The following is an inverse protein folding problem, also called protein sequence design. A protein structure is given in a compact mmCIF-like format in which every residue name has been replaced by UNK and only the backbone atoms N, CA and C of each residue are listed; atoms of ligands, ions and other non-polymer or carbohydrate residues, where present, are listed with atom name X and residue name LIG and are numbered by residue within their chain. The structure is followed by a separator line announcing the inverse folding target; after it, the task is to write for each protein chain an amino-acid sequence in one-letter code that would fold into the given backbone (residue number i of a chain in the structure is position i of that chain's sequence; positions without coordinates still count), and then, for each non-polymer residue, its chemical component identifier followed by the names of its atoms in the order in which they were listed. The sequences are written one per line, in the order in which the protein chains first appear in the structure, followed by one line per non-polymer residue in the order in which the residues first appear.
data_IF_413177307913
#
_entry.id   IF_413177307913
#
_cell.length_a   1.000
_cell.length_b   1.000
_cell.length_c   1.000
_cell.angle_alpha   90.00
_cell.angle_beta   90.00
_cell.angle_gamma   90.00
#
_symmetry.space_group_name_H-M   'P 1'
#
loop_
_entity.id
_entity.type
_entity.pdbx_description
1 polymer ?
#
# COMPACT_ATOMS: atom_id res chain seq x y z
N UNK A 1 -11.56 -9.17 -10.47
CA UNK A 1 -11.43 -10.38 -9.53
C UNK A 1 -9.91 -10.45 -9.10
N UNK A 2 -9.25 -11.01 -8.61
CA UNK A 2 -7.11 -11.14 -8.98
C UNK A 2 -7.47 -12.29 -8.78
N UNK A 3 -5.85 -13.12 -9.52
CA UNK A 3 -5.71 -14.44 -10.00
C UNK A 3 -5.19 -14.75 -8.44
N UNK A 4 -5.12 -15.98 -8.02
CA UNK A 4 -5.15 -16.73 -7.03
C UNK A 4 -3.72 -16.04 -6.27
N UNK A 5 -2.95 -15.69 -6.31
CA UNK A 5 -1.68 -15.40 -6.05
C UNK A 5 -0.96 -14.14 -6.35
N UNK A 6 -2.38 -12.85 -6.72
CA UNK A 6 -2.19 -11.68 -6.29
C UNK A 6 -2.48 -10.59 -5.51
N UNK A 7 -1.37 -9.77 -5.82
CA UNK A 7 -0.90 -8.31 -5.31
C UNK A 7 -1.74 -6.98 -5.83
N UNK A 8 -1.43 -6.38 -4.64
CA UNK A 8 -2.38 -5.39 -4.62
C UNK A 8 -1.09 -4.32 -3.99
N UNK A 9 -1.06 -3.38 -4.30
CA UNK A 9 -0.50 -2.25 -4.65
C UNK A 9 -1.73 -1.11 -4.04
N UNK A 10 -1.40 -0.29 -2.58
CA UNK A 10 -2.33 0.31 -2.17
C UNK A 10 -1.70 1.61 -1.91
N UNK A 11 -1.95 2.55 -2.22
CA UNK A 11 -1.20 3.74 -2.14
C UNK A 11 -2.38 4.87 -1.61
N UNK A 12 -2.05 6.16 -0.27
CA UNK A 12 -3.07 7.19 -0.16
C UNK A 12 -2.39 7.64 0.65
N UNK A 13 -2.76 9.41 1.09
CA UNK A 13 -2.00 10.49 1.52
C UNK A 13 -3.59 10.41 3.11
N UNK A 14 -4.38 9.41 2.75
CA UNK A 14 -5.24 9.81 4.15
C UNK A 14 -4.97 8.40 5.37
N UNK A 15 -3.96 9.11 6.48
CA UNK A 15 -3.78 8.63 7.94
C UNK A 15 -4.36 7.33 8.37
N UNK A 16 -5.90 7.90 8.46
CA UNK A 16 -6.69 7.17 9.13
C UNK A 16 -7.22 5.97 8.50
N UNK A 17 -7.21 5.64 6.88
CA UNK A 17 -7.22 4.95 5.90
C UNK A 17 -6.65 4.32 5.89
N UNK A 18 -5.18 4.19 5.90
CA UNK A 18 -3.77 3.83 5.98
C UNK A 18 -3.62 2.46 7.04
N UNK A 19 -3.47 3.30 7.90
CA UNK A 19 -3.95 2.18 9.20
C UNK A 19 -4.88 1.31 9.65
N UNK A 20 -6.28 1.99 9.52
CA UNK A 20 -7.15 0.70 9.20
C UNK A 20 -6.51 -0.31 7.99
N UNK A 21 -6.32 -0.40 6.45
CA UNK A 21 -6.19 -0.76 5.89
C UNK A 21 -5.37 -1.76 6.05
N UNK A 22 -4.11 -1.50 6.88
CA UNK A 22 -3.26 -2.32 7.33
C UNK A 22 -3.48 -3.43 8.28
N UNK A 23 -4.54 -3.42 9.24
CA UNK A 23 -5.08 -4.14 10.23
C UNK A 23 -6.29 -4.83 9.32
N UNK A 24 -7.13 -4.29 8.10
CA UNK A 24 -7.98 -5.89 7.09
C UNK A 24 -6.94 -6.20 6.49
N UNK A 25 -5.54 -5.94 6.56
CA UNK A 25 -4.99 -6.96 5.66
C UNK A 25 -5.40 -8.58 6.24
N UNK A 26 -4.32 -8.13 7.43
CA UNK A 26 -4.35 -9.47 8.38
C UNK A 26 -5.67 -9.99 8.57
N UNK A 27 -6.92 -9.28 9.13
CA UNK A 27 -8.14 -9.94 9.55
C UNK A 27 -8.51 -10.68 7.95
N UNK A 28 -8.54 -10.05 6.72
CA UNK A 28 -8.79 -10.49 5.48
C UNK A 28 -8.06 -11.87 5.04
N UNK A 29 -7.29 -12.20 5.68
CA UNK A 29 -6.13 -13.32 5.75
C UNK A 29 -5.62 -12.79 4.18
N UNK A 30 -5.03 -11.98 4.29
CA UNK A 30 -3.93 -11.53 3.29
C UNK A 30 -2.59 -11.58 3.69
N UNK A 31 -1.62 -11.61 3.42
CA UNK A 31 -0.10 -11.51 3.45
C UNK A 31 0.50 -9.56 3.36
N UNK A 32 0.74 -9.21 4.09
CA UNK A 32 1.57 -7.84 4.03
C UNK A 32 2.70 -8.38 3.91
N UNK A 33 2.82 -7.86 2.44
CA UNK A 33 4.48 -7.97 2.38
C UNK A 33 5.31 -6.65 2.61
N UNK A 34 4.96 -5.56 2.48
CA UNK A 34 5.55 -4.21 2.48
C UNK A 34 4.63 -3.28 2.52
N UNK A 35 5.23 -2.57 3.53
CA UNK A 35 4.59 -0.84 3.62
C UNK A 35 5.34 0.49 4.08
N UNK A 36 4.66 1.58 3.96
CA UNK A 36 6.17 2.87 4.42
C UNK A 36 4.67 3.64 4.56
N UNK A 37 5.33 4.45 5.55
CA UNK A 37 4.44 6.02 5.70
C UNK A 37 5.25 7.39 5.17
N UNK A 38 5.80 7.02 4.62
CA UNK A 38 6.36 8.30 3.32
C UNK A 38 7.03 7.65 2.03
N UNK A 39 6.31 7.28 1.00
CA UNK A 39 6.79 6.73 0.02
C UNK A 39 7.44 7.41 -0.98
N UNK A 40 7.62 8.54 -0.67
CA UNK A 40 8.52 9.49 -1.58
C UNK A 40 9.98 9.69 -1.02
N UNK A 41 9.80 9.37 -0.09
CA UNK A 41 11.29 9.13 1.05
C UNK A 41 11.75 7.79 1.50
N UNK A 42 11.20 6.89 1.21
CA UNK A 42 11.29 5.30 1.21
C UNK A 42 12.26 4.95 -0.72
N UNK A 43 13.55 4.39 -0.35
CA UNK A 43 14.49 4.45 -1.63
C UNK A 43 14.26 2.96 -2.21
N UNK A 44 13.10 2.04 -1.47
CA UNK A 44 13.23 0.38 -2.18
C UNK A 44 11.70 0.61 -2.86
N UNK A 45 10.71 1.18 -1.86
CA UNK A 45 9.34 1.16 -2.06
C UNK A 45 8.55 2.20 -3.32
N UNK A 46 9.83 3.38 -3.24
CA UNK A 46 9.78 4.59 -4.89
C UNK A 46 10.12 4.01 -6.04
N UNK A 47 10.88 2.89 -5.78
CA UNK A 47 11.51 2.70 -6.74
C UNK A 47 10.22 1.77 -8.31
N UNK A 48 10.38 2.79 -9.55
CA UNK A 48 8.82 2.46 -10.32
C UNK A 48 7.54 3.14 -10.19
N UNK A 49 7.65 4.28 -8.60
CA UNK A 49 6.40 4.81 -8.40
C UNK A 49 5.84 5.73 -9.14
N UNK A 50 5.20 6.03 -10.39
CA UNK A 50 4.20 6.47 -10.92
C UNK A 50 3.27 7.19 -10.28
N UNK A 51 3.66 8.81 -9.87
CA UNK A 51 3.19 9.54 -9.50
C UNK A 51 2.20 10.26 -10.34
N UNK A 52 0.74 10.11 -9.71
CA UNK A 52 -0.68 10.81 -10.59
C UNK A 52 -0.32 12.58 -10.37
N UNK A 53 -1.17 13.15 -11.19
CA UNK A 53 -0.86 14.85 -11.31
C UNK A 53 -1.53 14.95 -9.11
N UNK A 54 -2.53 14.53 -8.74
CA UNK A 54 -2.67 14.44 -7.91
C UNK A 54 -1.80 14.15 -6.20
N UNK A 55 -1.09 13.26 -6.72
CA UNK A 55 -0.30 12.84 -5.91
C UNK A 55 1.28 14.09 -5.90
N UNK A 56 1.67 14.55 -6.84
CA UNK A 56 2.55 15.01 -7.58
C UNK A 56 2.37 16.96 -6.82
N UNK A 57 1.09 17.04 -7.21
CA UNK A 57 0.30 18.50 -5.94
C UNK A 57 0.55 18.37 -5.06
N UNK A 58 0.09 17.20 -3.87
CA UNK A 58 -0.11 16.98 -2.88
C UNK A 58 1.00 16.96 -1.84
N UNK A 59 2.33 16.23 -2.57
CA UNK A 59 3.29 15.62 -1.96
C UNK A 59 4.54 17.56 -1.37
N UNK A 60 4.52 18.03 -2.74
CA UNK A 60 4.79 19.52 -2.79
C UNK A 60 4.12 20.44 -1.74
N UNK A 61 3.02 20.01 -0.88
CA UNK A 61 2.54 20.66 -0.15
C UNK A 61 2.76 19.57 1.34
N UNK A 62 3.65 19.02 1.45
CA UNK A 62 4.23 18.07 2.88
C UNK A 62 3.62 17.00 3.17
N UNK A 63 2.32 16.79 2.42
CA UNK A 63 1.63 15.50 3.00
C UNK A 63 2.81 14.46 2.00
N UNK A 64 2.77 13.47 3.43
CA UNK A 64 3.43 12.18 3.03
C UNK A 64 2.11 10.96 2.23
N UNK A 65 3.03 10.18 1.18
CA UNK A 65 1.98 9.31 0.91
C UNK A 65 2.28 8.12 1.21
N UNK A 66 1.65 7.09 1.73
CA UNK A 66 1.70 6.08 2.58
C UNK A 66 1.34 5.01 1.32
N UNK A 67 2.28 3.79 1.50
CA UNK A 67 1.97 2.57 0.50
C UNK A 67 2.13 1.53 1.37
N UNK A 68 1.45 -0.05 1.06
CA UNK A 68 1.04 -1.09 1.34
C UNK A 68 1.62 -2.28 -0.17
N UNK A 69 2.01 -3.07 0.13
CA UNK A 69 1.75 -4.16 -1.02
C UNK A 69 1.43 -5.26 -0.27
N UNK A 70 0.37 -6.06 -0.09
CA UNK A 70 -0.23 -7.19 -0.15
C UNK A 70 -0.31 -8.57 -0.99
N UNK A 71 -0.44 -9.45 -0.99
CA UNK A 71 -0.37 -10.43 -1.37
C UNK A 71 -1.69 -11.45 -1.19
N UNK A 72 -2.00 -12.10 -1.75
CA UNK A 72 -3.64 -13.39 -1.43
C UNK A 72 -2.34 -14.63 -0.91
N UNK A 73 -2.65 -14.81 0.00
CA UNK A 73 -2.54 -15.65 0.73
C UNK A 73 -2.81 -17.45 0.11
N UNK A 74 -2.03 -18.08 0.07
CA UNK A 74 -3.09 -19.53 -0.81
C UNK A 74 -2.88 -20.53 -0.06
N UNK A 75 -2.66 -20.27 1.59
CA UNK A 75 -3.43 -21.26 2.45
C UNK A 75 -4.76 -20.87 2.93
N UNK A 76 -5.47 -20.78 2.95
CA UNK A 76 -7.10 -21.28 3.97
C UNK A 76 -7.20 -22.22 4.03
N UNK A 77 -6.62 -22.90 4.81
CA UNK A 77 -6.61 -24.46 5.37
C UNK A 77 -7.42 -24.39 6.71
N UNK A 78 -8.53 -23.90 7.33
CA UNK A 78 -9.04 -24.62 8.35
C UNK A 78 -10.98 -24.08 7.70
#
# INVERSE_FOLDING_TARGET
MLAADGTVEFKTDNRPLFDFSLEQVAEAGWTLNAHTFDLHHDPVMNEGNVMTEYEQKFSSMGNPIHKLIASRSSFQCI
#
